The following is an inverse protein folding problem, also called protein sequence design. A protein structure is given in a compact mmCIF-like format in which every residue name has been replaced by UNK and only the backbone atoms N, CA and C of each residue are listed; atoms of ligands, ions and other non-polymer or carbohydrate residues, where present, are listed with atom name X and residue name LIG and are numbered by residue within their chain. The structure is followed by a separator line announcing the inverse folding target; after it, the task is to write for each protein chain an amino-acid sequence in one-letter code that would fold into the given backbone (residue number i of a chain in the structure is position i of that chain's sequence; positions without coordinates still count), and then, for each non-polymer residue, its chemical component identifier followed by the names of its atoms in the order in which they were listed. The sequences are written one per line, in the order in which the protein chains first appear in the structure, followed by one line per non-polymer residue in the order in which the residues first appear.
data_IF_187409855684
#
_entry.id   IF_187409855684
#
_cell.length_a   1.000
_cell.length_b   1.000
_cell.length_c   1.000
_cell.angle_alpha   90.00
_cell.angle_beta   90.00
_cell.angle_gamma   90.00
#
_symmetry.space_group_name_H-M   'P 1'
#
loop_
_entity.id
_entity.type
_entity.pdbx_description
1 polymer ?
#
# COMPACT_ATOMS: atom_id res chain seq x y z
N UNK A 1 27.66 27.81 21.58
CA UNK A 1 26.22 27.94 21.59
C UNK A 1 26.18 27.84 19.59
N UNK A 2 24.90 27.22 18.70
CA UNK A 2 25.10 27.95 17.66
C UNK A 2 24.02 29.06 17.91
N UNK A 3 24.96 29.96 17.10
CA UNK A 3 24.05 31.63 16.69
C UNK A 3 22.88 31.04 15.95
N UNK A 4 21.73 31.31 16.90
CA UNK A 4 20.44 30.98 15.68
C UNK A 4 20.14 32.29 15.32
N UNK A 5 19.56 32.53 14.15
CA UNK A 5 19.26 33.52 13.09
C UNK A 5 17.70 33.80 13.86
N UNK A 6 17.36 35.47 14.57
CA UNK A 6 15.94 35.29 14.79
C UNK A 6 14.85 35.67 14.02
N UNK A 7 15.47 35.69 12.43
CA UNK A 7 14.72 35.94 11.46
C UNK A 7 13.51 34.68 10.71
N UNK A 8 13.93 33.09 11.26
CA UNK A 8 14.22 31.95 11.26
C UNK A 8 13.12 31.32 12.11
N UNK A 9 11.95 31.89 12.02
CA UNK A 9 10.61 31.07 13.39
C UNK A 9 9.82 29.89 12.96
N UNK A 10 9.56 28.94 14.14
CA UNK A 10 9.00 27.78 13.28
C UNK A 10 7.79 27.88 13.12
N UNK A 11 7.44 27.46 12.12
CA UNK A 11 5.83 27.74 11.85
C UNK A 11 5.32 26.06 11.23
N UNK A 12 4.87 24.75 12.26
CA UNK A 12 4.08 24.22 12.39
C UNK A 12 2.46 24.41 11.99
N UNK A 13 2.25 23.02 10.75
CA UNK A 13 0.66 23.27 10.39
C UNK A 13 0.29 22.21 10.83
N UNK A 14 -1.06 22.50 11.57
CA UNK A 14 -1.86 21.92 12.04
C UNK A 14 -2.63 20.36 10.56
N UNK A 15 -2.59 19.53 10.51
CA UNK A 15 -2.92 18.70 9.91
C UNK A 15 -4.47 18.26 10.50
N UNK A 16 -5.76 18.37 9.89
CA UNK A 16 -7.20 17.98 10.70
C UNK A 16 -8.09 18.41 9.62
N UNK A 17 -9.20 17.57 9.82
CA UNK A 17 -10.41 17.92 9.36
C UNK A 17 -10.53 19.23 9.69
N UNK A 18 -10.94 20.53 8.54
CA UNK A 18 -10.81 22.12 8.71
C UNK A 18 -9.50 22.35 9.26
N UNK A 19 -8.59 21.69 9.59
CA UNK A 19 -7.33 22.95 9.53
C UNK A 19 -6.15 23.14 8.52
N UNK A 20 -5.36 22.74 8.31
CA UNK A 20 -4.35 23.18 7.19
C UNK A 20 -4.38 22.38 5.78
N UNK A 21 -4.19 22.07 4.71
CA UNK A 21 -4.09 21.73 3.70
C UNK A 21 -3.47 20.05 3.83
N UNK A 22 -3.61 19.10 3.46
CA UNK A 22 -3.01 17.90 4.36
C UNK A 22 -1.81 17.70 2.79
N UNK A 23 -0.79 16.80 3.79
CA UNK A 23 0.13 16.57 2.74
C UNK A 23 0.09 15.71 1.83
N UNK A 24 0.96 16.00 0.51
CA UNK A 24 0.62 14.49 -0.54
C UNK A 24 1.13 13.40 0.57
N UNK A 25 -0.05 12.20 0.10
CA UNK A 25 -0.01 11.03 1.13
C UNK A 25 0.38 10.14 -0.31
N UNK A 26 1.20 8.93 0.12
CA UNK A 26 1.01 7.62 -1.07
C UNK A 26 -0.81 7.38 -0.94
N UNK A 27 -0.97 7.28 -2.45
CA UNK A 27 -2.76 7.09 -2.72
C UNK A 27 -2.61 5.65 -3.33
N UNK A 28 -1.23 4.60 -3.53
CA UNK A 28 -1.04 3.35 -4.47
C UNK A 28 -2.37 2.61 -3.93
N UNK A 29 -2.99 2.27 -2.99
CA UNK A 29 -4.23 1.83 -2.64
C UNK A 29 -5.96 1.85 -3.55
N UNK A 30 -5.84 3.55 -3.76
CA UNK A 30 -6.68 4.07 -3.90
C UNK A 30 -6.61 4.03 -5.74
N UNK A 31 -5.53 4.20 -6.10
CA UNK A 31 -5.24 4.61 -7.99
C UNK A 31 -6.38 3.42 -8.13
N UNK A 32 -6.99 4.14 -9.54
CA UNK A 32 -7.70 3.14 -10.62
C UNK A 32 -6.66 3.05 -11.10
N UNK A 33 -6.32 1.65 -10.87
CA UNK A 33 -5.01 0.84 -11.94
C UNK A 33 -5.57 0.76 -13.09
N UNK A 34 -4.99 0.40 -14.04
CA UNK A 34 -5.37 -0.72 -15.35
C UNK A 34 -5.89 -1.63 -15.23
N UNK A 35 -7.18 -1.77 -16.19
CA UNK A 35 -7.89 -2.98 -16.43
C UNK A 35 -6.85 -4.31 -15.87
N UNK A 36 -6.22 -4.15 -16.43
CA UNK A 36 -5.52 -6.32 -16.46
C UNK A 36 -4.97 -6.05 -14.84
N UNK A 37 -4.32 -5.01 -14.30
CA UNK A 37 -3.71 -5.58 -13.10
C UNK A 37 -4.84 -5.55 -11.84
N UNK A 38 -6.00 -5.02 -12.30
CA UNK A 38 -7.57 -5.27 -11.51
C UNK A 38 -7.75 -6.55 -11.50
N UNK A 39 -7.77 -6.94 -12.69
CA UNK A 39 -8.29 -8.38 -13.17
C UNK A 39 -7.25 -9.13 -12.42
N UNK A 40 -6.15 -9.22 -12.58
CA UNK A 40 -5.06 -9.86 -12.20
C UNK A 40 -4.60 -10.21 -10.76
N UNK A 41 -5.06 -9.18 -9.98
CA UNK A 41 -4.89 -9.53 -8.56
C UNK A 41 -6.49 -9.60 -8.52
N UNK A 42 -7.36 -9.39 -8.46
CA UNK A 42 -9.14 -9.89 -8.37
C UNK A 42 -9.12 -11.88 -8.61
N UNK A 43 -8.43 -12.04 -9.59
CA UNK A 43 -7.72 -13.49 -10.09
C UNK A 43 -7.45 -14.31 -8.79
N UNK A 44 -6.66 -13.38 -7.91
CA UNK A 44 -5.42 -14.05 -7.31
C UNK A 44 -6.52 -14.13 -5.85
N UNK A 45 -6.86 -12.86 -5.85
CA UNK A 45 -7.98 -13.28 -4.25
C UNK A 45 -9.22 -13.99 -4.82
N UNK A 46 -9.88 -14.40 -5.70
CA UNK A 46 -10.83 -15.49 -5.49
C UNK A 46 -10.10 -16.94 -5.73
N UNK A 47 -8.92 -17.30 -6.02
CA UNK A 47 -8.12 -18.54 -5.88
C UNK A 47 -8.16 -18.78 -4.61
N UNK A 48 -7.75 -17.47 -3.90
CA UNK A 48 -7.72 -17.64 -2.48
C UNK A 48 -8.72 -17.72 -1.54
N UNK A 49 -9.99 -17.09 -1.95
CA UNK A 49 -11.21 -17.32 -0.76
C UNK A 49 -12.09 -18.43 -1.31
N UNK A 50 -12.23 -18.87 -2.62
CA UNK A 50 -13.01 -20.16 -3.34
C UNK A 50 -12.01 -21.18 -3.14
N UNK A 51 -12.97 -22.58 -2.37
CA UNK A 51 -11.94 -24.00 -2.43
C UNK A 51 -12.21 -24.18 -3.71
N UNK A 52 -10.63 -24.48 -3.52
CA UNK A 52 -9.65 -25.02 -5.21
C UNK A 52 -9.87 -26.78 -4.46
N UNK A 53 -10.38 -27.16 -5.98
CA UNK A 53 -10.24 -28.64 -6.13
C UNK A 53 -8.80 -29.15 -5.49
N UNK A 54 -8.32 -30.31 -4.63
CA UNK A 54 -7.04 -31.11 -4.70
C UNK A 54 -6.28 -31.04 -5.72
N UNK A 55 -6.73 -31.37 -6.75
CA UNK A 55 -6.00 -31.56 -7.85
C UNK A 55 -5.12 -30.32 -8.61
N UNK A 56 -5.88 -28.96 -8.45
CA UNK A 56 -5.32 -27.71 -8.73
C UNK A 56 -4.16 -27.42 -7.35
N UNK A 57 -4.80 -27.11 -6.01
CA UNK A 57 -4.40 -26.99 -5.30
C UNK A 57 -2.81 -27.76 -5.06
N UNK A 58 -2.50 -29.08 -5.13
CA UNK A 58 -1.36 -29.96 -5.13
C UNK A 58 0.05 -28.60 -5.70
N UNK A 59 -0.61 -27.91 -6.63
CA UNK A 59 0.66 -26.66 -7.02
C UNK A 59 1.00 -25.55 -6.23
N UNK A 60 0.17 -25.21 -5.28
CA UNK A 60 0.75 -24.41 -4.33
C UNK A 60 1.60 -24.78 -3.18
N UNK A 61 1.76 -26.20 -2.93
CA UNK A 61 2.45 -27.00 -2.15
C UNK A 61 4.16 -27.07 -2.87
N UNK A 62 4.69 -26.13 -2.88
CA UNK A 62 6.12 -26.60 -3.44
C UNK A 62 7.07 -27.01 -2.54
N UNK A 63 8.13 -27.84 -2.65
CA UNK A 63 9.82 -27.85 -1.85
C UNK A 63 9.75 -26.33 -1.14
N UNK A 64 10.61 -26.61 -0.22
CA UNK A 64 11.26 -25.34 0.44
C UNK A 64 12.91 -25.13 -0.56
N UNK A 65 13.25 -24.01 -0.22
CA UNK A 65 14.64 -23.54 -1.11
C UNK A 65 15.58 -24.54 -0.90
N UNK A 66 15.70 -24.72 0.57
CA UNK A 66 16.78 -24.78 1.42
C UNK A 66 17.02 -26.49 1.69
N UNK A 67 16.15 -27.11 0.74
CA UNK A 67 16.46 -28.90 0.31
C UNK A 67 17.33 -28.96 -0.65
#
# INVERSE_FOLDING_TARGET
EKVVNPLFEKRPKQFGIGGALPPKKDLHRFVKWPKVVRIQRQRRILKQRLKVPPALNQFTKTLDKNV
#
